data_IF_297877679367
#
_entry.id   IF_297877679367
#
_cell.length_a   1.000
_cell.length_b   1.000
_cell.length_c   1.000
_cell.angle_alpha   90.00
_cell.angle_beta   90.00
_cell.angle_gamma   90.00
#
_symmetry.space_group_name_H-M   'P 1'
#
loop_
_entity.id
_entity.type
_entity.pdbx_description
1 polymer ?
#
# COMPACT_ATOMS: atom_id res chain seq x y z
N UNK A 1 -1.32 25.60 -2.08
CA UNK A 1 -1.30 24.04 -2.59
C UNK A 1 -2.80 23.55 -2.23
N UNK A 2 -4.09 23.06 -2.75
CA UNK A 2 -5.34 22.50 -2.31
C UNK A 2 -4.55 21.56 -2.07
N UNK A 3 -5.69 20.37 -1.07
CA UNK A 3 -5.95 19.54 -0.33
C UNK A 3 -5.77 18.37 -1.75
N UNK A 4 -6.55 18.45 -2.56
CA UNK A 4 -6.48 17.68 -3.69
C UNK A 4 -5.28 17.57 -4.14
N UNK A 5 -3.75 18.90 -4.65
CA UNK A 5 -3.33 18.44 -5.31
C UNK A 5 -1.62 18.33 -4.59
N UNK A 6 -2.08 18.46 -2.95
CA UNK A 6 -1.27 17.89 -2.15
C UNK A 6 -1.49 16.01 -2.01
N UNK A 7 -2.37 15.90 -1.92
CA UNK A 7 -2.85 14.75 -1.82
C UNK A 7 -2.71 13.97 -3.29
N UNK A 8 -2.20 14.40 -4.84
CA UNK A 8 -2.44 13.82 -5.67
C UNK A 8 -0.79 13.54 -5.94
N UNK A 9 0.30 14.20 -4.99
CA UNK A 9 1.31 14.59 -5.05
C UNK A 9 1.96 13.45 -4.07
N UNK A 10 1.14 13.18 -3.00
CA UNK A 10 1.30 12.36 -2.18
C UNK A 10 1.05 10.79 -2.59
N UNK A 11 0.42 10.76 -3.20
CA UNK A 11 -0.40 9.23 -4.30
C UNK A 11 0.80 8.78 -4.95
N UNK A 12 1.10 9.95 -5.88
CA UNK A 12 2.19 10.02 -7.32
C UNK A 12 3.53 9.15 -5.91
N UNK A 13 4.12 9.75 -5.01
CA UNK A 13 4.93 9.78 -4.24
C UNK A 13 5.24 8.33 -3.68
N UNK A 14 3.53 7.83 -2.79
CA UNK A 14 3.77 6.63 -2.41
C UNK A 14 3.57 5.46 -3.20
N UNK A 15 2.35 5.45 -4.18
CA UNK A 15 2.04 4.11 -4.88
C UNK A 15 2.37 4.39 -6.46
N UNK A 16 2.80 5.46 -7.12
CA UNK A 16 3.76 5.53 -7.98
C UNK A 16 2.21 5.71 -9.47
N UNK A 17 2.76 4.74 -10.19
CA UNK A 17 1.72 4.09 -11.24
C UNK A 17 0.50 3.22 -11.09
N UNK A 18 0.66 2.66 -9.81
CA UNK A 18 -0.45 2.07 -9.17
C UNK A 18 -1.41 2.85 -8.91
N UNK A 19 -1.67 3.56 -8.11
CA UNK A 19 -2.17 5.07 -7.65
C UNK A 19 -2.85 5.58 -8.73
N UNK A 20 -2.69 5.74 -9.97
CA UNK A 20 -3.32 6.19 -10.79
C UNK A 20 -4.12 5.10 -11.69
N UNK A 21 -3.56 4.11 -11.38
CA UNK A 21 -4.34 2.52 -12.10
C UNK A 21 -5.72 2.51 -11.15
N UNK A 22 -5.50 3.21 -9.72
CA UNK A 22 -6.76 3.12 -8.94
C UNK A 22 -7.72 4.11 -8.99
N UNK A 23 -7.04 5.44 -9.64
CA UNK A 23 -7.79 6.53 -10.29
C UNK A 23 -8.73 6.21 -11.39
N UNK A 24 -7.94 5.52 -12.25
CA UNK A 24 -8.80 5.45 -13.26
C UNK A 24 -9.81 4.14 -13.46
N UNK A 25 -9.62 3.21 -12.71
CA UNK A 25 -10.91 2.55 -12.09
C UNK A 25 -11.76 2.52 -11.77
N UNK A 26 -11.95 4.17 -11.31
CA UNK A 26 -12.84 4.47 -10.32
C UNK A 26 -13.57 5.85 -11.17
N UNK A 27 -13.41 6.03 -12.68
CA UNK A 27 -13.60 6.72 -13.51
C UNK A 27 -15.17 6.54 -13.56
N UNK A 28 -15.52 5.51 -14.27
CA UNK A 28 -16.70 4.97 -15.16
C UNK A 28 -18.11 4.96 -13.47
N UNK A 29 -17.76 4.45 -12.31
CA UNK A 29 -18.44 3.63 -11.61
C UNK A 29 -18.35 4.93 -10.71
N UNK A 30 -17.45 5.73 -9.76
CA UNK A 30 -17.48 6.91 -8.91
C UNK A 30 -16.64 7.81 -8.62
N UNK A 31 -16.59 8.51 -9.70
CA UNK A 31 -15.21 9.19 -9.84
C UNK A 31 -15.38 10.57 -8.98
N UNK A 32 -15.96 10.31 -8.03
CA UNK A 32 -16.17 11.80 -6.65
C UNK A 32 -15.42 11.07 -5.77
N UNK A 33 -15.14 9.62 -5.61
CA UNK A 33 -15.18 8.79 -4.50
C UNK A 33 -13.20 8.51 -5.02
N UNK A 34 -12.27 8.98 -6.39
CA UNK A 34 -11.00 9.20 -6.85
C UNK A 34 -10.57 10.16 -6.04
N UNK A 35 -11.66 11.39 -6.06
CA UNK A 35 -11.38 12.63 -5.15
C UNK A 35 -11.12 12.51 -3.94
N UNK A 36 -11.91 11.89 -2.77
CA UNK A 36 -11.86 11.62 -1.43
C UNK A 36 -10.93 10.66 -1.18
N UNK A 37 -10.65 9.91 -2.30
CA UNK A 37 -9.29 9.18 -2.03
C UNK A 37 -8.09 9.82 -2.02
N UNK A 38 -7.72 11.05 -3.02
CA UNK A 38 -7.25 11.59 -3.33
C UNK A 38 -6.81 12.67 -1.95
N UNK A 39 -7.87 13.35 -1.37
CA UNK A 39 -7.91 14.63 -0.46
C UNK A 39 -7.50 14.33 0.78
N UNK A 40 -8.71 13.07 1.18
CA UNK A 40 -8.43 12.29 2.83
C UNK A 40 -7.56 11.50 3.08
N UNK A 41 -7.22 10.46 2.30
CA UNK A 41 -5.79 9.88 2.98
C UNK A 41 -4.59 10.49 2.92
N UNK A 42 -4.42 10.78 1.47
CA UNK A 42 -2.94 11.30 1.32
C UNK A 42 -2.76 12.58 1.12
N UNK A 43 -3.84 13.37 0.96
CA UNK A 43 -3.35 14.87 1.46
C UNK A 43 -3.43 15.20 2.93
N UNK A 44 -4.97 14.87 3.72
CA UNK A 44 -4.96 15.00 4.84
C UNK A 44 -4.34 14.60 5.65
N UNK A 45 -3.98 13.10 5.79
CA UNK A 45 -3.08 11.70 6.47
C UNK A 45 -1.71 11.45 6.09
N UNK A 46 -1.50 11.26 4.93
CA UNK A 46 -0.52 11.13 4.43
C UNK A 46 0.16 12.16 4.46
N UNK A 47 0.36 13.20 3.97
CA UNK A 47 1.20 14.19 4.18
C UNK A 47 1.26 14.75 5.52
N UNK A 48 1.07 14.31 6.62
CA UNK A 48 1.13 14.63 7.93
C UNK A 48 2.66 14.57 8.43
N UNK A 49 3.56 15.53 9.09
CA UNK A 49 4.91 15.45 9.28
C UNK A 49 4.94 14.18 10.67
N UNK A 50 3.88 14.41 11.37
CA UNK A 50 4.12 13.22 12.32
C UNK A 50 4.47 12.01 12.69
N UNK A 51 4.71 11.34 11.68
CA UNK A 51 4.72 9.90 11.26
C UNK A 51 5.54 10.04 9.54
N UNK A 52 6.96 9.51 9.68
CA UNK A 52 7.18 9.15 7.93
C UNK A 52 6.59 8.40 7.29
N UNK A 53 6.47 8.06 6.01
CA UNK A 53 6.14 7.51 4.82
C UNK A 53 6.67 5.81 4.94
N UNK A 54 7.74 5.56 5.22
CA UNK A 54 7.89 4.17 5.57
C UNK A 54 7.31 3.25 7.39
N UNK A 55 7.19 4.46 8.02
CA UNK A 55 6.41 3.85 9.33
C UNK A 55 4.60 3.95 8.93
N UNK A 56 4.00 4.83 8.24
CA UNK A 56 3.32 4.93 7.85
C UNK A 56 2.81 3.45 7.01
N UNK A 57 3.50 3.11 6.11
CA UNK A 57 3.28 1.81 5.45
C UNK A 57 3.94 0.43 5.93
N UNK A 58 4.43 0.78 6.97
CA UNK A 58 4.55 -0.83 8.10
C UNK A 58 2.85 -0.64 8.70
N UNK A 59 2.14 0.38 9.16
CA UNK A 59 1.02 0.50 9.88
C UNK A 59 0.24 -0.02 9.20
N UNK A 60 0.03 0.21 7.98
CA UNK A 60 -0.94 0.06 6.52
C UNK A 60 -0.71 -0.83 5.97
N UNK A 61 0.42 -1.84 6.29
CA UNK A 61 0.56 -3.12 5.64
C UNK A 61 -0.01 -4.03 7.01
N UNK A 62 0.70 -3.70 8.04
CA UNK A 62 0.10 -4.24 9.24
C UNK A 62 -1.79 -4.84 9.15
N UNK A 63 -2.02 -3.66 9.41
CA UNK A 63 -3.75 -3.58 9.45
C UNK A 63 -4.08 -4.11 8.12
N UNK A 64 -3.77 -4.00 6.80
CA UNK A 64 -4.55 -4.80 5.75
C UNK A 64 -4.09 -6.28 5.68
N UNK A 65 -2.93 -6.57 6.27
CA UNK A 65 -2.86 -8.33 6.66
C UNK A 65 -3.49 -8.87 7.90
N UNK A 66 -4.47 -8.04 8.94
CA UNK A 66 -4.74 -8.44 10.06
C UNK A 66 -6.10 -8.46 9.34
N UNK A 67 -6.44 -7.57 8.92
CA UNK A 67 -8.36 -7.53 8.35
C UNK A 67 -8.43 -9.15 7.22
N UNK A 68 -7.06 -9.70 6.74
CA UNK A 68 -7.33 -10.82 6.00
C UNK A 68 -8.41 -10.62 4.91
N UNK A 69 -9.16 -9.65 4.58
CA UNK A 69 -10.06 -9.32 3.40
C UNK A 69 -9.54 -8.76 2.08
N UNK A 70 -8.50 -8.02 2.22
CA UNK A 70 -7.93 -6.75 1.58
C UNK A 70 -6.95 -6.91 0.92
N UNK A 71 -6.53 -8.93 0.49
CA UNK A 71 -5.57 -8.48 -0.34
C UNK A 71 -4.86 -7.66 -1.50
N UNK A 72 -6.23 -7.33 -2.32
CA UNK A 72 -5.76 -6.30 -3.52
C UNK A 72 -5.41 -5.59 -2.82
N UNK A 73 -5.47 -4.87 -2.07
CA UNK A 73 -4.92 -3.25 -1.53
C UNK A 73 -3.84 -3.63 -0.29
N UNK A 74 -3.58 -4.60 -0.17
CA UNK A 74 -2.31 -5.38 0.52
C UNK A 74 -1.14 -4.74 -0.76
N UNK A 75 -1.56 -5.94 -1.94
CA UNK A 75 -0.62 -5.76 -2.41
C UNK A 75 -0.06 -4.36 -2.84
N UNK A 76 -1.09 -3.54 -3.68
CA UNK A 76 -0.86 -2.28 -3.64
C UNK A 76 0.22 -1.29 -2.63
N UNK A 77 -0.46 -1.88 -1.22
CA UNK A 77 0.57 -1.01 -0.17
C UNK A 77 2.13 -2.07 0.20
N UNK A 78 2.36 -3.17 -0.55
CA UNK A 78 3.17 -3.67 -0.33
C UNK A 78 4.26 -3.02 -1.29
N UNK A 79 3.91 -3.09 -2.69
CA UNK A 79 4.88 -1.89 -3.81
C UNK A 79 4.87 -0.66 -3.08
N UNK A 80 3.99 -0.21 -2.73
CA UNK A 80 3.87 1.25 -1.88
C UNK A 80 5.34 1.34 -0.73
N UNK A 81 4.66 0.71 -0.13
CA UNK A 81 6.22 -0.01 1.08
C UNK A 81 7.50 0.19 0.36
N UNK A 82 7.96 -0.57 -0.44
CA UNK A 82 8.76 -0.52 -1.12
C UNK A 82 9.28 0.61 -2.07
N UNK A 83 8.24 1.83 -2.30
CA UNK A 83 8.38 2.79 -2.92
C UNK A 83 9.39 3.51 -2.30
N UNK A 84 8.85 3.93 -0.63
CA UNK A 84 9.17 4.29 0.34
C UNK A 84 10.67 3.97 0.64
N UNK A 85 10.96 3.03 0.35
CA UNK A 85 12.01 3.05 0.89
C UNK A 85 12.54 1.46 2.13
N UNK A 86 11.54 0.48 2.58
CA UNK A 86 11.13 -0.22 3.18
C UNK A 86 12.08 -1.73 2.14
N UNK A 87 12.97 -2.39 2.91
CA UNK A 87 13.13 -3.69 2.65
C UNK A 87 12.18 -4.76 2.22
N UNK A 88 12.48 -5.61 1.63
CA UNK A 88 11.50 -6.80 1.53
C UNK A 88 11.63 -7.53 2.92
N UNK A 89 12.79 -8.12 3.49
CA UNK A 89 12.73 -7.93 4.86
C UNK A 89 11.68 -7.53 6.10
N UNK A 90 11.67 -6.14 5.77
CA UNK A 90 11.02 -5.51 7.14
C UNK A 90 9.18 -5.89 6.59
N UNK A 91 9.04 -5.61 5.06
CA UNK A 91 7.53 -6.13 4.93
C UNK A 91 7.36 -7.47 5.24
N UNK A 92 8.28 -8.71 5.01
CA UNK A 92 7.91 -9.56 6.02
C UNK A 92 7.52 -9.81 7.10
N UNK A 93 8.50 -9.33 7.71
CA UNK A 93 8.65 -9.50 9.55
C UNK A 93 7.23 -8.61 9.77
N UNK A 94 6.98 -7.73 9.24
CA UNK A 94 5.77 -6.91 10.13
C UNK A 94 4.12 -8.19 9.20
N UNK A 95 4.41 -8.13 8.36
CA UNK A 95 3.65 -9.63 8.15
C UNK A 95 3.70 -11.08 9.32
N UNK A 96 4.55 -11.17 9.31
CA UNK A 96 4.86 -12.36 10.06
C UNK A 96 4.55 -12.23 11.90
N UNK A 97 4.67 -10.76 12.29
CA UNK A 97 3.98 -10.26 13.40
C UNK A 97 2.89 -10.14 13.65
N UNK A 98 2.01 -9.82 12.72
CA UNK A 98 0.44 -10.05 12.40
C UNK A 98 -0.19 -11.40 12.87
N UNK A 99 0.77 -12.37 12.38
CA UNK A 99 0.18 -14.08 13.00
C UNK A 99 0.24 -13.78 14.80
N UNK A 100 0.57 -13.25 15.48
CA UNK A 100 0.60 -13.00 16.65
C UNK A 100 -0.80 -12.03 17.22
N UNK A 101 -1.54 -11.40 16.53
CA UNK A 101 -2.09 -10.96 16.76
C UNK A 101 -4.03 -10.93 16.07
N UNK A 102 -3.78 -11.38 15.02
CA UNK A 102 -4.44 -12.13 13.51
C UNK A 102 -5.03 -13.07 13.42
N UNK A 103 -3.53 -14.39 13.50
CA UNK A 103 -3.77 -15.81 13.34
C UNK A 103 -2.82 -15.84 12.31
N UNK A 104 -2.56 -17.30 12.38
CA UNK A 104 -1.70 -18.08 10.97
C UNK A 104 -2.33 -17.53 10.00
N UNK A 105 -3.80 -17.95 9.47
CA UNK A 105 -4.27 -17.49 8.23
C UNK A 105 -4.37 -16.57 7.63
N UNK A 106 -4.34 -15.06 8.31
CA UNK A 106 -4.10 -13.87 8.15
C UNK A 106 -2.48 -13.39 7.51
N UNK A 107 -1.95 -14.24 8.35
CA UNK A 107 -0.40 -13.73 8.02
C UNK A 107 -0.08 -14.85 6.75
N UNK A 108 -0.55 -15.97 6.44
CA UNK A 108 -0.04 -16.90 5.38
C UNK A 108 -0.83 -16.12 4.42
N UNK A 109 -1.75 -16.00 4.18
CA UNK A 109 -2.33 -14.71 2.92
C UNK A 109 -1.32 -13.57 2.87
N UNK A 110 -0.91 -13.53 3.96
CA UNK A 110 -0.37 -11.80 4.04
C UNK A 110 1.13 -12.62 2.97
N UNK A 111 1.63 -13.04 3.77
CA UNK A 111 2.68 -13.59 3.07
C UNK A 111 2.89 -13.92 1.34
N UNK A 112 1.72 -14.54 1.12
CA UNK A 112 1.77 -14.98 -0.43
C UNK A 112 1.18 -13.86 -0.96
N UNK A 113 0.73 -12.84 -0.55
CA UNK A 113 0.89 -11.82 -1.65
C UNK A 113 1.70 -10.82 -1.41
N UNK A 114 2.73 -11.19 -0.60
CA UNK A 114 3.94 -10.59 -0.75
C UNK A 114 4.92 -11.21 -1.95
N UNK A 115 4.85 -12.46 -1.56
CA UNK A 115 5.73 -13.07 -2.63
C UNK A 115 5.29 -13.06 -4.12
N UNK A 116 3.99 -12.80 -3.88
CA UNK A 116 3.26 -12.48 -5.91
C UNK A 116 3.99 -11.16 -6.29
N UNK A 117 4.31 -10.16 -5.11
CA UNK A 117 4.68 -8.76 -5.71
C UNK A 117 5.86 -8.95 -5.54
N UNK A 118 7.12 -9.34 -4.55
CA UNK A 118 8.54 -9.71 -5.09
C UNK A 118 8.32 -10.33 -6.25
N UNK A 119 7.88 -11.27 -7.02
CA UNK A 119 7.75 -12.36 -8.24
C UNK A 119 7.75 -11.28 -9.25
N UNK A 120 6.68 -10.45 -9.29
CA UNK A 120 6.24 -9.43 -10.51
C UNK A 120 7.39 -8.86 -10.68
N UNK A 121 8.11 -7.77 -9.48
CA UNK A 121 9.32 -7.03 -9.62
C UNK A 121 10.10 -7.15 -9.92
N UNK A 122 10.56 -8.71 -9.81
CA UNK A 122 11.97 -9.52 -10.34
C UNK A 122 12.40 -9.25 -11.52
N UNK A 123 13.53 -8.43 -12.42
CA UNK A 123 13.45 -9.09 -13.39
C UNK A 123 13.35 -9.99 -14.32
N UNK A 124 13.19 -10.52 -15.24
CA UNK A 124 12.89 -11.95 -15.76
C UNK A 124 14.25 -12.46 -15.89
N UNK A 125 14.41 -13.32 -15.47
CA UNK A 125 16.11 -13.86 -15.17
C UNK A 125 16.11 -15.57 -15.59
N UNK A 126 15.04 -15.89 -16.75
CA UNK A 126 14.92 -16.89 -17.81
C UNK A 126 16.18 -16.98 -18.13
N UNK A 127 17.35 -17.49 -18.69
CA UNK A 127 18.17 -17.74 -19.81
C UNK A 127 18.02 -18.98 -20.59
#
# INVERSE_FOLDING_TARGET
MTRYELGLKKLEEIDGQAGTNVIESLKDIAPDFATYLIEFPFGDIYARPGLDLQSREIATIAALTAMGTATPQLKVHITAGLNVGLSREQIVETIMQMAVYAGFPAALNGLFAAQDVFESLEPDTTC
#
